data_IF_784313067800
#
_entry.id   IF_784313067800
#
_cell.length_a   1.000
_cell.length_b   1.000
_cell.length_c   1.000
_cell.angle_alpha   90.00
_cell.angle_beta   90.00
_cell.angle_gamma   90.00
#
_symmetry.space_group_name_H-M   'P 1'
#
loop_
_entity.id
_entity.type
_entity.pdbx_description
1 polymer ?
#
# COMPACT_ATOMS: atom_id res chain seq x y z
N UNK A 1 6.93 -17.93 13.50
CA UNK A 1 7.53 -18.50 12.78
C UNK A 1 8.63 -17.23 11.83
N UNK A 2 9.71 -16.69 12.47
CA UNK A 2 10.17 -16.13 10.77
C UNK A 2 11.91 -16.83 11.50
N UNK A 3 12.39 -17.64 10.08
CA UNK A 3 13.81 -17.41 10.01
C UNK A 3 13.81 -16.81 9.01
N UNK A 4 14.69 -15.77 9.37
CA UNK A 4 15.71 -15.05 7.80
C UNK A 4 16.48 -15.62 7.63
N UNK A 5 16.91 -16.70 6.28
CA UNK A 5 17.54 -17.86 5.99
C UNK A 5 19.03 -17.28 5.85
N UNK A 6 20.31 -17.57 6.13
CA UNK A 6 21.36 -17.58 5.68
C UNK A 6 21.34 -18.04 3.94
N UNK A 7 22.18 -17.03 3.84
CA UNK A 7 22.71 -16.84 2.71
C UNK A 7 23.04 -18.21 1.66
N UNK A 8 23.34 -19.14 2.10
CA UNK A 8 24.28 -20.90 1.78
C UNK A 8 22.78 -21.61 1.37
N UNK A 9 21.43 -21.39 1.95
CA UNK A 9 20.66 -22.32 1.56
C UNK A 9 19.64 -22.14 0.31
N UNK A 10 19.11 -22.81 -0.40
CA UNK A 10 18.15 -22.69 -1.59
C UNK A 10 17.26 -23.06 -0.87
N UNK A 11 16.63 -21.32 -1.15
CA UNK A 11 15.34 -21.31 -0.62
C UNK A 11 14.19 -21.45 -1.49
N UNK A 12 13.13 -21.68 -1.08
CA UNK A 12 11.91 -21.20 -2.35
C UNK A 12 10.75 -20.20 -1.70
N UNK A 13 10.54 -19.93 -2.56
CA UNK A 13 9.30 -18.40 -2.02
C UNK A 13 7.77 -19.20 -2.72
N UNK A 14 7.13 -18.76 -1.93
CA UNK A 14 5.43 -19.28 -2.13
C UNK A 14 4.50 -18.17 -2.33
N UNK A 15 4.19 -17.65 -3.40
CA UNK A 15 3.06 -16.78 -3.51
C UNK A 15 2.42 -17.37 -3.73
N UNK A 16 1.02 -16.60 -2.96
CA UNK A 16 -0.22 -17.07 -2.74
C UNK A 16 -1.46 -15.94 -2.59
N UNK A 17 -1.96 -15.85 -3.51
CA UNK A 17 -3.00 -15.56 -3.96
C UNK A 17 -4.86 -16.35 -2.64
N UNK A 18 -5.32 -15.63 -2.02
CA UNK A 18 -6.42 -16.16 -0.78
C UNK A 18 -7.76 -14.77 -1.06
N UNK A 19 -8.85 -15.86 -1.25
CA UNK A 19 -10.02 -15.24 -0.89
C UNK A 19 -10.35 -14.92 0.43
N UNK A 20 -10.56 -13.67 0.37
CA UNK A 20 -11.07 -13.51 2.05
C UNK A 20 -12.37 -14.01 2.33
N UNK A 21 -13.59 -13.57 1.59
CA UNK A 21 -14.41 -14.18 1.24
C UNK A 21 -14.71 -15.52 1.66
N UNK A 22 -14.13 -16.46 0.78
CA UNK A 22 -14.46 -18.33 1.48
C UNK A 22 -13.22 -18.61 2.12
N UNK A 23 -12.42 -17.96 2.38
CA UNK A 23 -10.99 -17.93 3.42
C UNK A 23 -10.25 -19.42 2.68
N UNK A 24 -9.82 -19.43 1.34
CA UNK A 24 -9.12 -20.70 0.33
C UNK A 24 -8.52 -20.00 -0.43
N UNK A 25 -7.04 -20.87 -0.84
CA UNK A 25 -6.26 -20.85 -2.19
C UNK A 25 -6.97 -20.21 -3.33
N UNK A 26 -7.15 -19.28 -4.00
CA UNK A 26 -7.62 -18.70 -5.68
C UNK A 26 -6.14 -19.01 -6.28
N UNK A 27 -4.94 -18.98 -6.11
CA UNK A 27 -3.68 -19.22 -7.24
C UNK A 27 -2.67 -19.61 -5.93
N UNK A 28 -2.21 -20.83 -6.22
CA UNK A 28 -0.39 -20.98 -5.49
C UNK A 28 0.29 -20.78 -6.64
N UNK A 29 1.56 -20.14 -6.36
CA UNK A 29 3.40 -20.88 -7.60
C UNK A 29 4.59 -20.69 -6.26
N UNK A 30 5.17 -21.31 -6.78
CA UNK A 30 6.12 -21.87 -6.13
C UNK A 30 7.48 -21.49 -6.73
N UNK A 31 8.80 -20.59 -6.22
CA UNK A 31 9.53 -20.20 -7.11
C UNK A 31 10.96 -20.12 -6.55
N UNK A 32 11.72 -19.64 -6.89
CA UNK A 32 13.01 -19.76 -5.90
C UNK A 32 12.62 -18.29 -5.33
N UNK A 33 13.83 -17.64 -4.45
CA UNK A 33 13.59 -17.10 -3.47
C UNK A 33 14.19 -15.60 -3.83
N UNK A 34 15.13 -15.76 -5.64
CA UNK A 34 15.20 -14.58 -6.50
C UNK A 34 14.36 -13.80 -6.95
N UNK A 35 12.69 -14.57 -7.27
CA UNK A 35 12.46 -14.27 -7.91
C UNK A 35 11.72 -12.77 -7.63
N UNK A 36 10.95 -12.09 -8.42
CA UNK A 36 10.37 -10.79 -8.14
C UNK A 36 9.22 -10.93 -7.73
N UNK A 37 8.86 -10.95 -6.22
CA UNK A 37 6.80 -10.67 -5.84
C UNK A 37 5.92 -10.08 -7.29
N UNK A 38 6.44 -9.12 -7.43
CA UNK A 38 5.87 -8.63 -8.64
C UNK A 38 5.10 -8.98 -9.87
N UNK A 39 5.86 -10.21 -10.30
CA UNK A 39 5.39 -11.06 -11.30
C UNK A 39 4.59 -11.96 -11.09
N UNK A 40 3.72 -11.75 -9.53
CA UNK A 40 2.51 -12.67 -9.67
C UNK A 40 1.86 -12.09 -8.82
N UNK A 41 1.60 -11.02 -9.18
CA UNK A 41 0.03 -10.11 -9.19
C UNK A 41 -0.84 -10.64 -10.04
N UNK A 42 -2.57 -10.37 -9.89
CA UNK A 42 -3.00 -10.58 -10.35
C UNK A 42 -3.02 -9.47 -11.86
N UNK A 43 -3.81 -10.33 -12.99
CA UNK A 43 -4.20 -9.43 -14.14
C UNK A 43 -5.11 -7.96 -13.63
N UNK A 44 -4.87 -7.09 -13.88
CA UNK A 44 -5.16 -5.65 -13.61
C UNK A 44 -6.69 -5.98 -14.05
N UNK A 45 -7.36 -6.73 -15.35
CA UNK A 45 -8.54 -6.89 -16.07
C UNK A 45 -9.26 -8.00 -15.21
N UNK A 46 -8.77 -8.53 -14.16
CA UNK A 46 -9.38 -9.37 -13.25
C UNK A 46 -10.03 -8.69 -11.78
N UNK A 47 -9.24 -7.55 -11.98
CA UNK A 47 -9.75 -6.84 -10.27
C UNK A 47 -10.75 -5.78 -10.71
N UNK A 48 -11.73 -5.72 -11.54
CA UNK A 48 -12.70 -4.87 -11.59
C UNK A 48 -13.53 -5.29 -10.19
N UNK A 49 -13.97 -6.13 -9.76
CA UNK A 49 -15.19 -6.23 -8.95
C UNK A 49 -14.39 -6.50 -7.52
N UNK A 50 -13.49 -7.45 -7.18
CA UNK A 50 -12.73 -7.63 -5.70
C UNK A 50 -11.84 -6.39 -5.48
N UNK A 51 -11.70 -6.40 -4.43
CA UNK A 51 -10.43 -5.53 -3.52
C UNK A 51 -9.09 -6.02 -3.49
N UNK A 52 -8.08 -5.24 -4.35
CA UNK A 52 -6.86 -6.09 -4.14
C UNK A 52 -6.12 -5.86 -2.55
N UNK A 53 -5.70 -6.48 -1.68
CA UNK A 53 -4.82 -6.32 -0.75
C UNK A 53 -3.65 -7.06 -0.97
N UNK A 54 -2.15 -6.15 -0.88
CA UNK A 54 -1.16 -6.50 -0.74
C UNK A 54 0.19 -5.96 -0.25
N UNK A 55 1.71 -7.14 -0.19
CA UNK A 55 2.43 -6.68 0.55
C UNK A 55 3.40 -5.53 -0.09
N UNK A 56 4.51 -5.16 1.37
CA UNK A 56 5.11 -3.74 0.39
C UNK A 56 5.78 -4.79 -0.80
N UNK A 57 6.10 -5.76 -0.97
CA UNK A 57 7.04 -5.95 -2.19
C UNK A 57 6.48 -6.48 -3.33
N UNK A 58 5.05 -6.34 -3.17
CA UNK A 58 4.52 -5.88 -4.16
C UNK A 58 3.99 -4.56 -5.21
N UNK A 59 4.60 -3.91 -4.34
CA UNK A 59 4.58 -2.31 -4.74
C UNK A 59 5.00 -1.93 -5.93
N UNK A 60 4.03 -1.66 -6.83
CA UNK A 60 4.25 -1.50 -8.32
C UNK A 60 3.55 -0.63 -8.94
N UNK A 61 3.84 1.07 -8.81
CA UNK A 61 2.93 2.38 -9.64
C UNK A 61 2.82 2.32 -10.70
N UNK A 62 3.03 1.17 -11.79
CA UNK A 62 2.52 1.25 -13.35
C UNK A 62 1.69 0.32 -13.08
N UNK A 63 2.03 -0.98 -12.27
CA UNK A 63 1.01 -1.69 -12.12
C UNK A 63 -0.69 -1.50 -11.47
N UNK A 64 -0.64 -0.45 -10.21
CA UNK A 64 -1.67 0.03 -9.95
C UNK A 64 -2.14 0.98 -10.78
N UNK A 65 -1.66 1.86 -10.98
CA UNK A 65 -2.20 2.75 -11.81
C UNK A 65 -2.96 1.80 -13.16
N UNK A 66 -2.75 1.01 -14.01
CA UNK A 66 -3.44 -0.14 -14.78
C UNK A 66 -4.85 -0.89 -13.64
N UNK A 67 -4.15 -1.24 -12.66
CA UNK A 67 -5.43 -1.31 -11.95
C UNK A 67 -6.87 -0.26 -11.83
N UNK A 68 -6.56 0.76 -11.41
CA UNK A 68 -7.49 1.89 -11.42
C UNK A 68 -7.65 2.01 -13.12
N UNK A 69 -7.29 2.09 -14.32
CA UNK A 69 -7.50 2.42 -15.54
C UNK A 69 -8.82 1.64 -15.48
N UNK A 70 -8.67 0.12 -15.08
CA UNK A 70 -9.30 -1.38 -15.52
C UNK A 70 -10.36 -1.23 -14.90
N UNK A 71 -10.64 -0.11 -13.80
CA UNK A 71 -11.85 -0.34 -12.78
C UNK A 71 -11.51 -0.90 -11.44
N UNK A 72 -10.54 -1.73 -10.94
CA UNK A 72 -10.48 -2.48 -10.10
C UNK A 72 -9.72 -1.84 -9.05
N UNK A 73 -9.66 -2.18 -7.92
CA UNK A 73 -9.65 -1.61 -6.53
C UNK A 73 -8.53 -2.34 -5.82
N UNK A 74 -7.84 -1.47 -5.17
CA UNK A 74 -6.68 -1.86 -4.04
C UNK A 74 -6.33 -1.40 -2.83
N UNK A 75 -6.03 -2.30 -1.92
CA UNK A 75 -5.06 -1.09 -0.54
C UNK A 75 -3.42 -2.23 -1.05
N UNK A 76 -2.26 -1.70 -1.08
CA UNK A 76 -1.22 -1.90 -0.67
C UNK A 76 -0.03 -1.27 0.28
N UNK A 77 0.34 -2.28 0.60
CA UNK A 77 1.71 -1.63 1.78
C UNK A 77 2.35 -1.13 0.71
N UNK A 78 2.67 0.14 1.25
CA UNK A 78 3.71 1.70 0.77
C UNK A 78 5.18 1.07 1.50
N UNK A 79 6.41 1.60 0.68
CA UNK A 79 7.71 1.51 1.28
C UNK A 79 7.86 2.82 1.81
N UNK A 80 8.44 3.26 2.75
CA UNK A 80 9.33 3.96 3.47
C UNK A 80 10.11 5.10 2.25
N UNK A 81 10.59 4.30 1.59
CA UNK A 81 11.30 5.33 0.08
C UNK A 81 9.97 5.93 -0.57
N UNK A 82 9.13 5.74 -1.18
CA UNK A 82 8.09 6.48 -1.44
C UNK A 82 8.21 7.98 -1.22
N UNK A 83 8.75 8.53 -2.38
CA UNK A 83 8.73 10.31 -2.33
C UNK A 83 7.75 10.36 -3.70
N UNK A 84 6.62 10.71 -3.61
CA UNK A 84 5.99 11.47 -4.83
C UNK A 84 5.43 12.62 -3.77
N UNK A 85 5.00 13.90 -4.86
CA UNK A 85 4.42 15.55 -4.28
C UNK A 85 3.03 14.80 -3.97
N UNK A 86 2.77 15.55 -2.55
CA UNK A 86 1.77 15.82 -1.87
C UNK A 86 0.67 16.96 -2.60
N UNK A 87 -0.29 16.26 -3.08
CA UNK A 87 -1.62 17.31 -3.95
C UNK A 87 -2.12 17.90 -2.38
N UNK A 88 -2.63 17.02 -2.28
CA UNK A 88 -3.71 17.23 -0.67
C UNK A 88 -3.15 16.49 0.41
N UNK A 89 -3.48 17.07 1.43
CA UNK A 89 -3.38 16.65 3.11
C UNK A 89 -3.91 17.07 3.96
N UNK A 90 -4.52 15.59 4.63
CA UNK A 90 -5.73 15.55 5.49
C UNK A 90 -5.18 15.07 6.67
N UNK A 91 -5.10 15.61 7.99
CA UNK A 91 -5.02 14.53 9.30
C UNK A 91 -6.22 13.44 9.37
N UNK A 92 -5.86 12.62 10.48
CA UNK A 92 -6.59 11.48 10.55
C UNK A 92 -8.54 11.77 11.17
N UNK A 93 -8.83 13.32 10.95
CA UNK A 93 -9.93 13.84 11.42
C UNK A 93 -10.43 14.81 9.94
N UNK A 94 -9.70 14.21 8.77
CA UNK A 94 -10.48 14.64 7.45
C UNK A 94 -9.82 16.63 8.01
N UNK A 95 -9.47 17.16 8.53
CA UNK A 95 -8.83 18.59 8.93
C UNK A 95 -8.07 18.68 7.87
N UNK A 96 -8.00 19.32 6.98
CA UNK A 96 -7.12 20.09 5.50
C UNK A 96 -5.75 20.05 6.15
N UNK A 97 -4.52 20.63 5.63
CA UNK A 97 -3.44 20.81 6.11
C UNK A 97 -2.23 21.20 4.91
N UNK A 98 -2.72 22.68 4.49
CA UNK A 98 -2.35 23.19 3.27
C UNK A 98 -0.74 23.18 3.09
N UNK A 99 -0.72 23.54 4.14
CA UNK A 99 0.92 24.02 4.52
C UNK A 99 1.61 22.37 4.06
N UNK A 100 1.27 21.37 3.87
CA UNK A 100 1.72 19.81 3.51
C UNK A 100 1.58 20.35 1.78
N UNK A 101 0.47 20.58 1.35
CA UNK A 101 0.75 20.69 -0.28
C UNK A 101 2.08 20.90 -1.08
N UNK A 102 2.11 20.47 -1.99
CA UNK A 102 3.06 20.61 -2.73
C UNK A 102 4.43 20.42 -2.45
N UNK A 103 4.76 19.67 -0.97
CA UNK A 103 5.71 19.29 -0.62
C UNK A 103 6.14 17.74 -1.01
N UNK A 104 7.55 17.60 -1.22
CA UNK A 104 7.54 16.03 -1.42
C UNK A 104 7.63 15.06 -0.29
N UNK A 105 6.97 13.84 -0.64
CA UNK A 105 6.43 13.47 0.54
C UNK A 105 7.60 12.70 1.82
N UNK A 106 8.84 12.77 1.49
CA UNK A 106 10.13 12.91 2.45
C UNK A 106 10.60 13.26 3.11
N UNK A 107 9.80 14.80 2.68
CA UNK A 107 10.01 16.13 3.32
C UNK A 107 9.11 16.07 4.74
N UNK A 108 8.62 15.53 4.70
CA UNK A 108 7.12 15.50 6.04
C UNK A 108 7.60 14.22 7.21
N UNK A 109 8.54 14.61 8.04
CA UNK A 109 9.42 14.15 8.96
C UNK A 109 8.12 14.01 9.94
N UNK A 110 8.64 13.62 11.00
CA UNK A 110 7.97 13.58 12.43
C UNK A 110 8.70 15.09 12.98
N UNK A 111 9.89 15.46 13.01
CA UNK A 111 9.93 16.59 13.73
C UNK A 111 9.00 17.83 12.53
N UNK A 112 8.68 17.77 11.48
CA UNK A 112 8.16 18.93 11.07
C UNK A 112 7.00 18.91 10.42
N UNK A 113 6.08 17.67 11.50
CA UNK A 113 4.47 17.44 11.16
C UNK A 113 4.24 16.28 12.50
N UNK A 114 3.38 16.95 13.23
CA UNK A 114 3.45 15.65 14.32
C UNK A 114 1.45 14.73 14.50
N UNK A 115 1.15 14.67 13.31
CA UNK A 115 -0.47 14.19 13.38
C UNK A 115 0.50 12.76 12.99
N UNK A 116 -0.43 12.26 13.84
CA UNK A 116 -0.58 10.44 13.67
C UNK A 116 -0.92 10.01 12.84
N UNK A 117 -2.41 10.63 11.89
CA UNK A 117 -2.51 9.75 10.80
C UNK A 117 -2.43 11.22 9.58
N UNK A 118 -1.96 10.84 8.68
CA UNK A 118 -2.10 11.75 7.09
C UNK A 118 -2.55 10.94 6.46
N UNK A 119 -3.54 11.47 5.41
CA UNK A 119 -4.64 10.81 5.03
C UNK A 119 -4.27 11.95 3.13
N UNK A 120 -3.40 11.21 2.12
CA UNK A 120 -2.85 12.06 1.43
C UNK A 120 -3.44 11.98 0.19
N UNK A 121 -3.30 12.92 -0.55
CA UNK A 121 -3.31 12.47 -2.33
C UNK A 121 -2.14 12.99 -2.65
N UNK A 122 -1.45 11.95 -3.59
CA UNK A 122 -0.15 12.04 -4.01
C UNK A 122 -0.26 12.36 -5.42
N UNK A 123 0.84 12.74 -6.29
CA UNK A 123 1.46 12.47 -8.00
C UNK A 123 2.25 11.93 -7.69
N UNK A 124 2.64 10.82 -8.71
CA UNK A 124 4.22 10.67 -9.01
C UNK A 124 3.65 10.18 -10.67
N UNK A 125 4.79 10.70 -11.73
CA UNK A 125 4.54 10.28 -13.03
C UNK A 125 3.54 10.74 -13.66
N UNK A 126 2.48 11.85 -13.32
CA UNK A 126 1.38 12.04 -13.90
C UNK A 126 0.01 11.53 -13.24
N UNK A 127 0.42 10.12 -11.98
CA UNK A 127 -0.70 9.70 -11.69
C UNK A 127 -0.65 9.79 -10.64
N UNK A 128 -2.19 9.93 -10.19
CA UNK A 128 -2.49 10.40 -8.57
C UNK A 128 -3.02 8.98 -8.24
N UNK A 129 -2.57 9.43 -6.84
CA UNK A 129 -3.62 8.22 -5.70
C UNK A 129 -3.35 8.58 -4.51
N UNK A 130 -4.15 7.89 -3.26
CA UNK A 130 -4.27 8.08 -2.42
C UNK A 130 -3.50 7.55 -1.25
N UNK A 131 -2.78 8.03 -0.24
CA UNK A 131 -1.72 7.28 0.51
C UNK A 131 -2.36 7.87 1.96
N UNK A 132 -2.38 6.46 2.70
CA UNK A 132 -2.52 7.02 3.99
C UNK A 132 -1.07 6.67 4.60
N UNK A 133 -0.86 7.74 5.82
CA UNK A 133 0.54 7.44 6.34
C UNK A 133 0.62 7.29 7.85
N UNK A 134 0.51 6.69 8.81
CA UNK A 134 0.56 6.46 9.75
C UNK A 134 1.32 6.52 10.79
N UNK A 135 1.70 7.15 12.04
CA UNK A 135 2.70 7.22 12.67
C UNK A 135 2.65 5.93 13.78
N UNK A 136 3.37 5.01 14.05
CA UNK A 136 3.13 4.07 14.97
C UNK A 136 4.08 4.23 16.20
N UNK A 137 4.00 4.83 17.81
CA UNK A 137 4.55 4.91 18.23
C UNK A 137 5.57 3.79 19.24
N UNK A 138 5.04 2.58 19.46
CA UNK A 138 5.47 1.37 19.83
C UNK A 138 6.69 1.12 19.11
N UNK A 139 6.36 1.02 17.94
CA UNK A 139 7.48 0.79 16.67
C UNK A 139 8.48 1.53 15.85
N UNK A 140 8.41 3.27 16.71
CA UNK A 140 9.18 4.20 16.35
C UNK A 140 9.23 4.68 14.86
N UNK A 141 8.25 4.08 14.04
CA UNK A 141 8.32 4.35 12.16
C UNK A 141 7.06 4.39 12.04
N UNK A 142 7.03 4.83 10.58
CA UNK A 142 5.80 5.01 9.85
C UNK A 142 5.08 4.08 9.26
N UNK A 143 4.15 3.49 8.99
CA UNK A 143 3.50 2.63 8.11
C UNK A 143 2.86 3.32 7.17
N UNK A 144 2.82 2.89 6.14
CA UNK A 144 1.99 3.68 4.56
C UNK A 144 1.20 2.91 4.04
N UNK A 145 0.31 3.04 3.68
CA UNK A 145 -0.83 2.59 3.09
C UNK A 145 -0.72 3.08 1.44
N UNK A 146 -0.66 2.39 0.02
CA UNK A 146 -1.51 3.32 -1.24
C UNK A 146 -2.73 2.38 -1.54
N UNK A 147 -3.55 3.49 -2.00
CA UNK A 147 -4.68 2.89 -2.08
C UNK A 147 -5.62 3.96 -3.27
N UNK A 148 -6.48 3.56 -3.90
CA UNK A 148 -7.60 4.15 -5.18
C UNK A 148 -9.20 4.39 -4.54
N UNK A 149 -9.09 3.87 -3.10
CA UNK A 149 -10.62 4.12 -2.12
C UNK A 149 -10.62 5.38 -1.89
N UNK A 150 -12.28 5.95 -2.57
CA UNK A 150 -12.27 7.46 -2.45
C UNK A 150 -12.16 7.45 -1.31
N UNK A 151 -12.03 8.96 -0.53
CA UNK A 151 -12.07 9.43 0.43
C UNK A 151 -13.43 10.23 1.38
N UNK A 152 -14.28 9.88 0.12
CA UNK A 152 -15.58 10.39 0.28
C UNK A 152 -16.47 8.93 0.94
N UNK A 153 -15.79 8.17 0.83
CA UNK A 153 -16.70 6.30 1.28
C UNK A 153 -15.71 5.78 2.50
N UNK A 154 -14.03 6.36 2.39
CA UNK A 154 -13.51 4.95 3.15
C UNK A 154 -12.54 6.22 3.86
N UNK A 155 -12.72 6.25 5.17
CA UNK A 155 -11.52 6.93 5.98
C UNK A 155 -10.51 6.31 5.94
N UNK A 156 -9.52 7.08 6.93
CA UNK A 156 -8.01 6.61 6.96
C UNK A 156 -7.79 5.26 7.45
N UNK A 157 -8.87 4.91 8.79
CA UNK A 157 -9.35 3.94 9.57
C UNK A 157 -9.76 2.97 8.92
N UNK A 158 -10.60 3.30 7.83
CA UNK A 158 -11.16 2.16 7.36
C UNK A 158 -10.10 1.44 6.10
N UNK A 159 -9.50 2.18 5.51
CA UNK A 159 -8.38 1.96 5.02
C UNK A 159 -7.63 0.67 5.96
N UNK A 160 -7.01 1.20 7.00
CA UNK A 160 -5.79 0.40 8.29
C UNK A 160 -7.06 -0.72 8.70
N UNK A 161 -8.34 -0.91 8.74
CA UNK A 161 -9.02 -2.15 8.94
C UNK A 161 -8.87 -3.11 7.87
N UNK A 162 -9.20 -2.66 7.12
CA UNK A 162 -9.43 -3.54 5.92
C UNK A 162 -8.35 -3.83 5.57
N UNK A 163 -7.27 -3.14 5.71
CA UNK A 163 -5.62 -3.69 5.22
C UNK A 163 -5.38 -4.78 6.56
N UNK A 164 -5.81 -4.89 7.74
CA UNK A 164 -5.61 -5.74 8.85
C UNK A 164 -6.40 -7.29 8.57
N UNK A 165 -7.29 -7.39 7.47
CA UNK A 165 -7.95 -8.42 6.91
C UNK A 165 -7.22 -9.28 6.01
N UNK A 166 -6.20 -9.02 5.56
CA UNK A 166 -5.33 -9.25 4.81
C UNK A 166 -4.67 -10.43 6.06
N UNK A 167 -4.74 -10.40 7.49
CA UNK A 167 -4.17 -11.86 8.08
C UNK A 167 -4.52 -11.50 9.76
#
# INVERSE_FOLDING_TARGET
FPCRFKTTAAAVECHLTLSLFTQSPVKMTVTADTASERAYLPAPATLRDPLLLADAGYLDFDYFERVSHSGGSFVVRGSKSLNSQVMTARNGQGKLLPKLSDKPLKSITRRTNRSEVLDLICRRNGYEFRLIRRWFAEEKRFCVWLTNLPVEEFTASDIMDIYRCRW
#
